data_IF_591069114073
#
_entry.id   IF_591069114073
#
_cell.length_a   1.000
_cell.length_b   1.000
_cell.length_c   1.000
_cell.angle_alpha   90.00
_cell.angle_beta   90.00
_cell.angle_gamma   90.00
#
_symmetry.space_group_name_H-M   'P 1'
#
loop_
_entity.id
_entity.type
_entity.pdbx_description
1 polymer ?
#
# COMPACT_ATOMS: atom_id res chain seq x y z
N UNK A 1 74.58 -46.01 1.36
CA UNK A 1 73.38 -46.44 0.84
C UNK A 1 72.41 -45.05 1.21
N UNK A 2 72.41 -44.31 0.10
CA UNK A 2 71.18 -43.49 0.48
C UNK A 2 69.82 -43.65 0.16
N UNK A 3 68.89 -43.87 1.35
CA UNK A 3 67.55 -44.13 1.43
C UNK A 3 66.50 -43.04 0.59
N UNK A 4 67.03 -43.49 -0.51
CA UNK A 4 65.80 -42.28 -1.98
C UNK A 4 63.98 -41.79 -1.11
N UNK A 5 63.95 -43.11 -0.24
CA UNK A 5 62.26 -42.77 0.19
C UNK A 5 61.56 -41.98 1.26
N UNK A 6 62.77 -41.88 2.05
CA UNK A 6 62.71 -40.50 3.00
C UNK A 6 61.84 -39.57 2.92
N UNK A 7 61.90 -38.70 1.21
CA UNK A 7 60.78 -37.41 1.03
C UNK A 7 60.03 -37.92 -0.02
N UNK A 8 58.89 -38.87 0.18
CA UNK A 8 57.78 -39.19 -0.95
C UNK A 8 56.72 -37.61 -0.28
N UNK A 9 56.81 -36.70 -0.52
CA UNK A 9 56.48 -35.49 -0.16
C UNK A 9 54.57 -35.38 -0.43
N UNK A 10 54.22 -35.41 1.02
CA UNK A 10 53.07 -35.13 0.78
C UNK A 10 52.68 -33.49 0.83
N UNK A 11 53.23 -33.08 0.30
CA UNK A 11 53.01 -31.93 0.51
C UNK A 11 52.06 -31.64 -0.96
N UNK A 12 52.72 -32.00 -2.33
CA UNK A 12 51.73 -32.46 -3.39
C UNK A 12 50.13 -32.41 -2.93
N UNK A 13 50.06 -33.60 -1.81
CA UNK A 13 48.29 -34.03 -1.49
C UNK A 13 47.80 -33.14 -0.64
N UNK A 14 48.53 -32.06 -0.01
CA UNK A 14 47.96 -31.21 1.17
C UNK A 14 47.79 -30.20 0.32
N UNK A 15 48.66 -29.78 -0.58
CA UNK A 15 48.62 -28.42 -1.76
C UNK A 15 47.36 -29.04 -2.30
N UNK A 16 46.89 -29.60 -2.89
CA UNK A 16 45.50 -30.23 -3.79
C UNK A 16 44.64 -30.12 -2.46
N UNK A 17 44.33 -30.55 -1.56
CA UNK A 17 43.80 -30.51 -0.36
C UNK A 17 43.06 -29.32 0.13
N UNK A 18 44.19 -28.24 0.16
CA UNK A 18 44.15 -27.24 0.59
C UNK A 18 43.04 -25.98 -0.41
N UNK A 19 43.53 -26.19 -2.22
CA UNK A 19 43.24 -25.58 -3.40
C UNK A 19 41.96 -25.94 -3.47
N UNK A 20 41.34 -27.05 -3.15
CA UNK A 20 39.81 -27.46 -3.39
C UNK A 20 39.21 -27.08 -2.16
N UNK A 21 40.11 -27.37 -1.01
CA UNK A 21 39.31 -26.62 0.08
C UNK A 21 38.93 -24.83 0.20
N UNK A 22 39.97 -24.32 -0.18
CA UNK A 22 39.62 -22.89 -0.62
C UNK A 22 38.99 -22.36 -2.38
N UNK A 23 38.50 -23.46 -2.99
CA UNK A 23 37.51 -23.64 -3.73
C UNK A 23 36.30 -23.91 -3.47
N UNK A 24 35.92 -24.57 -1.83
CA UNK A 24 35.05 -25.08 -2.26
C UNK A 24 34.47 -23.49 -0.72
N UNK A 25 35.12 -22.98 -0.03
CA UNK A 25 34.95 -21.86 0.97
C UNK A 25 34.68 -20.87 -0.37
N UNK A 26 34.84 -20.31 -1.13
CA UNK A 26 34.64 -19.29 -2.23
C UNK A 26 33.43 -19.58 -2.93
N UNK A 27 32.89 -20.59 -3.03
CA UNK A 27 31.89 -21.15 -4.13
C UNK A 27 30.88 -21.19 -2.98
N UNK A 28 30.76 -21.31 -1.28
CA UNK A 28 30.38 -21.46 -0.25
C UNK A 28 29.85 -20.07 0.16
N UNK A 29 30.80 -18.75 -0.19
CA UNK A 29 30.46 -17.56 -0.42
C UNK A 29 29.87 -17.24 -1.03
N UNK A 30 29.61 -17.23 -2.72
CA UNK A 30 29.03 -16.67 -3.69
C UNK A 30 27.79 -17.56 -3.89
N UNK A 31 27.37 -18.89 -3.16
CA UNK A 31 26.17 -19.52 -2.51
C UNK A 31 25.91 -18.45 -1.60
N UNK A 32 26.39 -18.13 -0.39
CA UNK A 32 25.73 -17.24 0.50
C UNK A 32 25.40 -15.57 0.10
N UNK A 33 26.05 -15.18 -0.65
CA UNK A 33 25.57 -13.87 -1.64
C UNK A 33 24.53 -13.94 -2.45
N UNK A 34 24.50 -15.21 -3.05
CA UNK A 34 23.42 -15.37 -3.92
C UNK A 34 22.00 -15.51 -3.24
N UNK A 35 22.16 -15.95 -2.30
CA UNK A 35 20.94 -15.78 -0.90
C UNK A 35 20.36 -14.57 -0.89
N UNK A 36 19.36 -14.35 -2.00
CA UNK A 36 18.67 -13.03 -1.51
C UNK A 36 17.97 -13.59 -0.25
N UNK A 37 17.82 -12.47 1.02
CA UNK A 37 17.30 -12.88 1.97
C UNK A 37 16.01 -12.41 1.34
N UNK A 38 15.02 -13.43 0.95
CA UNK A 38 13.55 -12.74 1.12
C UNK A 38 13.12 -12.22 2.00
N UNK A 39 12.56 -11.16 1.65
CA UNK A 39 12.26 -10.27 2.19
C UNK A 39 10.86 -10.43 2.89
N UNK A 40 11.11 -11.01 4.15
CA UNK A 40 9.85 -11.16 4.92
C UNK A 40 8.88 -9.98 4.27
N UNK A 41 7.93 -9.99 3.72
CA UNK A 41 6.80 -8.99 3.68
C UNK A 41 6.67 -9.58 5.02
N UNK A 42 6.97 -8.86 6.30
CA UNK A 42 6.20 -8.86 7.16
C UNK A 42 4.36 -8.14 6.60
N UNK A 43 3.83 -9.53 6.55
CA UNK A 43 2.33 -9.45 6.79
C UNK A 43 2.16 -8.70 7.64
N UNK A 44 2.10 -7.13 7.60
CA UNK A 44 1.70 -6.72 8.76
C UNK A 44 0.45 -6.03 8.22
N UNK A 45 -0.72 -7.18 8.82
CA UNK A 45 -2.12 -7.46 8.87
C UNK A 45 -2.54 -5.62 9.29
N UNK A 46 -2.14 -4.78 8.65
CA UNK A 46 -2.54 -3.03 9.30
C UNK A 46 -4.32 -3.14 9.27
N UNK A 47 -4.58 -4.16 10.24
CA UNK A 47 -6.01 -3.82 10.54
C UNK A 47 -6.59 -2.39 10.69
N UNK A 48 -7.27 -2.23 9.47
CA UNK A 48 -7.64 -0.44 9.38
C UNK A 48 -9.38 -0.43 11.04
N UNK A 49 -9.16 0.26 11.51
CA UNK A 49 -10.21 0.43 12.65
C UNK A 49 -11.05 1.02 12.32
N UNK A 50 -11.34 1.98 11.31
CA UNK A 50 -12.02 2.64 10.55
C UNK A 50 -11.75 2.35 9.46
N UNK A 51 -12.84 2.82 8.33
CA UNK A 51 -12.79 3.06 6.81
C UNK A 51 -14.02 4.22 6.48
N UNK A 52 -13.17 4.85 6.02
CA UNK A 52 -14.21 6.05 5.32
C UNK A 52 -14.29 5.90 3.42
N UNK A 53 -15.50 5.64 2.82
CA UNK A 53 -15.34 5.46 2.20
C UNK A 53 -16.47 6.81 1.44
N UNK A 54 -15.61 7.58 0.21
CA UNK A 54 -16.40 8.77 -0.59
C UNK A 54 -16.83 8.55 -2.15
N UNK A 55 -18.10 8.23 -2.16
CA UNK A 55 -18.50 7.38 -3.51
C UNK A 55 -19.47 8.94 -4.14
N UNK A 56 -19.31 8.89 -5.14
CA UNK A 56 -20.12 9.79 -6.38
C UNK A 56 -20.60 9.20 -7.53
N UNK A 57 -21.30 9.88 -8.17
CA UNK A 57 -21.94 9.05 -9.45
C UNK A 57 -20.69 9.00 -10.82
N UNK A 58 -20.61 7.74 -10.84
CA UNK A 58 -19.57 7.07 -11.97
C UNK A 58 -19.21 7.67 -13.10
N UNK A 59 -20.79 8.24 -13.75
CA UNK A 59 -20.31 8.80 -14.94
C UNK A 59 -20.36 10.55 -14.40
N UNK A 60 -19.65 10.83 -14.03
CA UNK A 60 -19.47 12.36 -14.03
C UNK A 60 -17.63 12.17 -13.91
N UNK A 61 -17.19 13.25 -14.59
CA UNK A 61 -15.78 13.37 -14.36
C UNK A 61 -15.61 14.21 -13.11
N UNK A 62 -16.06 14.49 -12.35
CA UNK A 62 -15.69 15.51 -11.30
C UNK A 62 -14.90 14.99 -10.60
N UNK A 63 -13.78 16.07 -10.00
CA UNK A 63 -13.15 15.59 -8.67
C UNK A 63 -13.13 16.22 -7.37
N UNK A 64 -13.93 14.98 -6.78
CA UNK A 64 -13.90 15.43 -5.19
C UNK A 64 -13.14 15.03 -4.62
N UNK A 65 -12.44 15.80 -3.67
CA UNK A 65 -11.53 15.12 -2.44
C UNK A 65 -11.91 14.80 -1.20
N UNK A 66 -11.33 14.12 -0.38
CA UNK A 66 -11.80 13.69 0.81
C UNK A 66 -10.62 14.14 2.03
N UNK A 67 -10.94 15.07 2.82
CA UNK A 67 -10.19 15.08 3.94
C UNK A 67 -11.13 14.73 4.93
N UNK A 68 -9.89 14.61 5.83
CA UNK A 68 -10.12 13.59 7.42
C UNK A 68 -9.18 14.61 8.01
N UNK A 69 -10.21 15.04 9.36
CA UNK A 69 -9.42 15.74 10.21
C UNK A 69 -9.35 15.02 12.00
N UNK A 70 -8.38 14.56 12.06
CA UNK A 70 -8.15 13.61 13.92
C UNK A 70 -8.75 14.96 14.69
N UNK A 71 -8.68 14.10 16.09
CA UNK A 71 -9.07 15.12 17.18
C UNK A 71 -7.50 15.98 17.59
N UNK A 72 -6.75 16.02 16.79
CA UNK A 72 -5.58 16.58 17.17
C UNK A 72 -4.97 17.55 16.24
N UNK A 73 -6.00 17.82 15.50
CA UNK A 73 -5.99 19.35 13.99
C UNK A 73 -5.00 18.01 13.14
N UNK A 74 -4.79 17.28 12.82
CA UNK A 74 -4.21 16.59 11.91
C UNK A 74 -5.16 15.83 10.43
N UNK A 75 -4.64 16.68 9.53
CA UNK A 75 -5.39 16.42 8.20
C UNK A 75 -4.84 15.57 7.29
N UNK A 76 -5.71 14.66 7.16
CA UNK A 76 -5.41 13.75 5.86
C UNK A 76 -6.00 14.36 4.64
N UNK A 77 -5.20 14.40 3.42
CA UNK A 77 -5.81 14.57 2.18
C UNK A 77 -4.77 14.42 1.10
N UNK A 78 -5.12 14.59 -0.43
CA UNK A 78 -4.40 14.13 -1.42
C UNK A 78 -2.96 15.07 -1.19
N UNK A 79 -2.80 16.01 -0.42
CA UNK A 79 -1.39 16.36 -0.71
C UNK A 79 -0.33 15.72 0.61
N UNK A 80 -1.31 15.29 1.16
CA UNK A 80 -1.01 14.83 2.90
C UNK A 80 -1.59 13.56 2.85
N UNK A 81 -1.61 12.25 2.42
CA UNK A 81 -1.78 10.97 2.14
C UNK A 81 -1.70 10.08 3.27
N UNK A 82 -0.96 10.63 4.53
CA UNK A 82 -0.50 10.02 5.61
C UNK A 82 -0.23 10.86 6.70
N UNK A 83 -0.80 10.85 7.65
CA UNK A 83 -0.98 11.42 8.87
C UNK A 83 -0.78 10.51 9.98
N UNK A 84 -0.39 10.53 10.94
CA UNK A 84 -0.25 9.76 12.09
C UNK A 84 -1.29 8.31 11.42
N UNK A 85 -2.13 7.65 12.18
CA UNK A 85 -3.05 6.84 12.17
C UNK A 85 -3.74 6.99 10.70
N UNK A 86 -4.09 7.82 9.98
CA UNK A 86 -5.18 8.24 9.09
C UNK A 86 -3.79 7.98 7.54
N UNK A 87 -4.66 7.12 6.60
CA UNK A 87 -4.41 7.16 5.38
C UNK A 87 -5.07 7.02 4.38
N UNK A 88 -4.74 7.89 3.24
CA UNK A 88 -5.63 8.24 2.11
C UNK A 88 -4.91 7.01 0.95
N UNK A 89 -6.18 5.74 1.13
CA UNK A 89 -5.85 4.58 0.40
C UNK A 89 -5.70 4.71 -1.37
N UNK A 90 -6.76 5.69 -1.81
CA UNK A 90 -7.25 5.89 -3.02
C UNK A 90 -7.56 7.16 -2.59
N UNK A 91 -7.04 8.05 -3.66
CA UNK A 91 -7.03 9.75 -4.37
C UNK A 91 -8.03 9.30 -6.02
N UNK A 92 -9.07 10.01 -6.07
CA UNK A 92 -9.78 9.89 -7.74
C UNK A 92 -9.39 11.11 -8.29
N UNK A 93 -8.78 11.30 -9.34
CA UNK A 93 -9.09 12.26 -10.07
C UNK A 93 -10.52 12.43 -10.84
N UNK A 94 -11.15 11.60 -10.49
CA UNK A 94 -12.13 11.54 -11.67
C UNK A 94 -11.73 10.63 -12.64
N UNK A 95 -12.66 11.30 -14.31
CA UNK A 95 -11.67 10.54 -15.18
C UNK A 95 -10.24 10.22 -15.61
N UNK A 96 -9.59 10.71 -15.29
CA UNK A 96 -8.19 10.71 -15.09
C UNK A 96 -7.20 9.89 -15.18
N UNK A 97 -7.69 9.12 -13.66
CA UNK A 97 -6.72 7.64 -13.37
C UNK A 97 -7.72 6.47 -13.77
N UNK A 98 -8.93 6.67 -14.24
CA UNK A 98 -9.95 5.59 -14.45
C UNK A 98 -9.41 4.42 -15.24
N UNK A 99 -8.18 4.56 -15.66
CA UNK A 99 -7.70 3.77 -17.33
C UNK A 99 -6.20 2.64 -16.00
N UNK A 100 -6.98 1.42 -16.24
CA UNK A 100 -5.94 0.39 -16.06
C UNK A 100 -5.52 -0.22 -17.29
N UNK A 101 -4.27 -0.48 -17.23
CA UNK A 101 -3.18 -1.19 -17.63
C UNK A 101 -2.84 -2.92 -17.40
N UNK A 102 -3.36 -4.04 -18.34
CA UNK A 102 -3.28 -4.76 -18.25
C UNK A 102 -1.57 -5.10 -18.74
N UNK A 103 -0.90 -6.29 -18.35
CA UNK A 103 0.32 -6.82 -18.50
C UNK A 103 0.30 -7.40 -20.14
N UNK A 104 -0.61 -7.78 -20.73
CA UNK A 104 -0.69 -7.94 -22.04
C UNK A 104 -1.04 -6.91 -23.03
N UNK A 105 -0.72 -5.33 -22.56
CA UNK A 105 -1.14 -4.38 -23.08
C UNK A 105 -2.09 -3.73 -23.56
N UNK A 106 -3.46 -4.42 -23.26
CA UNK A 106 -4.70 -4.02 -23.01
C UNK A 106 -5.17 -3.20 -21.87
N UNK A 107 -5.92 -1.80 -22.09
CA UNK A 107 -6.45 -0.98 -21.66
C UNK A 107 -8.03 -1.44 -21.47
N UNK A 108 -8.28 -0.94 -20.08
CA UNK A 108 -10.07 -1.28 -19.58
C UNK A 108 -9.74 0.10 -18.61
N UNK A 109 -10.91 1.13 -19.26
CA UNK A 109 -11.73 2.28 -18.30
C UNK A 109 -12.76 1.37 -17.30
N UNK A 110 -12.53 1.91 -16.35
CA UNK A 110 -13.03 1.36 -15.04
C UNK A 110 -13.45 2.61 -13.96
N UNK A 111 -14.76 3.25 -14.39
CA UNK A 111 -15.41 4.32 -13.66
C UNK A 111 -15.43 4.04 -12.76
N UNK A 112 -14.73 4.29 -11.28
CA UNK A 112 -15.04 3.86 -10.00
C UNK A 112 -15.13 5.66 -9.40
N UNK A 113 -15.78 6.57 -9.55
CA UNK A 113 -15.62 7.72 -8.55
C UNK A 113 -15.51 7.09 -6.91
N UNK A 114 -14.33 7.20 -6.39
CA UNK A 114 -14.63 6.63 -4.85
C UNK A 114 -13.38 7.18 -4.79
N UNK A 115 -13.30 8.26 -3.43
CA UNK A 115 -11.93 8.24 -2.02
C UNK A 115 -12.20 6.87 -1.15
N UNK A 116 -11.04 6.80 -0.25
CA UNK A 116 -11.16 6.13 0.71
C UNK A 116 -9.83 6.20 1.51
N UNK A 117 -10.36 6.84 2.80
CA UNK A 117 -9.37 6.77 4.05
C UNK A 117 -9.61 5.87 5.10
N UNK A 118 -8.70 4.80 5.63
CA UNK A 118 -8.09 3.95 6.55
C UNK A 118 -7.93 4.60 7.66
N UNK A 119 -8.39 4.88 9.00
CA UNK A 119 -7.68 4.94 10.37
C UNK A 119 -7.60 3.63 10.71
N UNK A 120 -6.46 3.58 11.19
CA UNK A 120 -5.35 1.97 11.65
C UNK A 120 -4.82 2.26 12.96
N UNK A 121 -5.56 3.19 13.95
CA UNK A 121 -5.27 3.56 15.08
C UNK A 121 -6.37 4.85 15.71
N UNK A 122 -7.16 4.90 17.03
CA UNK A 122 -7.93 5.15 17.37
C UNK A 122 -7.33 6.39 18.41
N UNK A 123 -7.64 7.79 17.95
CA UNK A 123 -7.27 8.56 18.87
C UNK A 123 -8.77 9.16 19.31
N UNK A 124 -9.10 9.15 20.93
CA UNK A 124 -10.65 9.69 21.81
C UNK A 124 -10.62 10.89 21.30
N UNK A 125 -12.08 11.19 20.34
CA UNK A 125 -12.49 12.30 20.72
C UNK A 125 -13.00 12.17 18.78
N UNK A 126 -13.44 13.40 18.41
CA UNK A 126 -14.14 13.80 17.38
C UNK A 126 -13.37 13.77 16.05
N UNK A 127 -13.86 12.90 14.91
CA UNK A 127 -13.00 13.48 13.63
C UNK A 127 -14.32 14.12 12.88
N UNK A 128 -13.63 15.36 12.24
CA UNK A 128 -14.50 15.89 11.10
C UNK A 128 -13.75 15.72 9.41
N UNK A 129 -14.96 14.76 8.83
CA UNK A 129 -14.94 14.39 7.89
C UNK A 129 -15.69 15.55 6.61
N UNK A 130 -14.70 15.96 5.71
CA UNK A 130 -15.51 17.04 4.82
C UNK A 130 -14.86 16.56 3.34
N UNK A 131 -16.30 16.63 2.37
CA UNK A 131 -15.95 16.54 1.23
C UNK A 131 -15.87 17.86 0.10
N UNK A 132 -14.73 18.36 -0.48
CA UNK A 132 -14.08 19.10 -1.14
C UNK A 132 -14.38 19.00 -2.60
N UNK A 133 -15.16 19.88 -3.10
CA UNK A 133 -15.26 19.83 -4.88
C UNK A 133 -14.44 20.42 -5.21
N UNK A 134 -13.42 19.86 -5.76
CA UNK A 134 -11.77 19.95 -6.33
C UNK A 134 -12.01 21.10 -7.96
N UNK A 135 -12.66 20.17 -8.56
CA UNK A 135 -12.99 20.50 -9.94
C UNK A 135 -14.21 20.15 -10.45
N UNK A 136 -15.10 21.07 -11.32
CA UNK A 136 -15.92 20.87 -11.97
C UNK A 136 -15.55 20.42 -13.92
N UNK A 137 -15.50 19.43 -13.85
CA UNK A 137 -14.96 18.87 -15.58
C UNK A 137 -15.58 19.45 -16.78
N UNK A 138 -17.11 18.91 -16.58
CA UNK A 138 -17.85 19.22 -17.40
C UNK A 138 -18.95 20.09 -16.53
N UNK A 139 -19.26 21.22 -17.52
CA UNK A 139 -20.37 21.89 -17.32
C UNK A 139 -21.42 21.82 -18.21
N UNK A 140 -22.40 20.50 -17.94
CA UNK A 140 -23.43 20.60 -18.91
C UNK A 140 -24.27 21.65 -19.38
N UNK A 141 -24.51 22.11 -20.44
CA UNK A 141 -24.99 22.94 -21.32
C UNK A 141 -26.28 23.45 -20.76
N UNK A 142 -26.80 23.27 -19.90
CA UNK A 142 -27.91 23.51 -19.08
C UNK A 142 -28.13 24.20 -18.03
N UNK A 143 -26.96 24.69 -17.11
CA UNK A 143 -26.72 25.72 -16.02
C UNK A 143 -27.80 25.00 -14.94
N UNK A 144 -27.86 24.11 -15.04
CA UNK A 144 -28.34 23.24 -13.66
C UNK A 144 -27.10 22.27 -13.21
N UNK A 145 -26.56 22.89 -11.83
CA UNK A 145 -26.20 22.03 -11.09
C UNK A 145 -26.92 21.11 -10.54
N UNK A 146 -27.05 19.96 -11.15
CA UNK A 146 -27.10 18.47 -10.20
C UNK A 146 -26.52 18.68 -9.11
N UNK A 147 -26.87 18.69 -7.92
CA UNK A 147 -26.36 18.50 -6.37
C UNK A 147 -26.36 16.74 -6.91
N UNK A 148 -24.96 16.62 -7.36
CA UNK A 148 -24.57 14.98 -7.06
C UNK A 148 -24.60 14.46 -5.69
N UNK A 149 -25.02 13.78 -5.32
CA UNK A 149 -25.33 12.67 -4.06
C UNK A 149 -24.17 11.75 -4.21
N UNK A 150 -23.36 12.77 -2.80
CA UNK A 150 -22.21 12.40 -2.25
C UNK A 150 -22.81 10.88 -1.10
N UNK A 151 -21.75 10.01 -1.28
CA UNK A 151 -22.03 8.81 0.10
C UNK A 151 -21.25 8.88 0.83
N UNK A 152 -21.43 9.05 1.66
CA UNK A 152 -20.25 8.77 2.72
C UNK A 152 -20.43 7.42 3.31
N UNK A 153 -19.32 6.22 3.32
CA UNK A 153 -19.91 5.31 4.25
C UNK A 153 -18.93 5.45 5.42
N UNK A 154 -18.82 4.87 6.55
CA UNK A 154 -18.15 4.52 7.95
C UNK A 154 -18.43 3.07 8.01
N UNK A 155 -17.30 2.40 7.81
CA UNK A 155 -17.48 0.78 8.92
C UNK A 155 -16.42 0.91 9.51
N UNK A 156 -16.76 0.46 11.10
CA UNK A 156 -15.84 -0.56 11.54
C UNK A 156 -15.31 -1.49 11.38
N UNK A 157 -14.16 -1.85 11.54
CA UNK A 157 -13.29 -2.88 11.54
C UNK A 157 -13.83 -4.15 12.19
N UNK A 158 -13.85 -5.50 11.36
CA UNK A 158 -14.95 -6.40 11.58
C UNK A 158 -14.72 -7.28 12.98
N UNK A 159 -13.84 -6.55 13.70
CA UNK A 159 -13.71 -6.67 14.89
C UNK A 159 -14.37 -6.16 16.35
N UNK A 160 -15.10 -5.01 15.31
CA UNK A 160 -15.58 -4.41 16.73
C UNK A 160 -17.36 -4.05 16.17
N UNK A 161 -17.42 -5.18 15.47
CA UNK A 161 -19.16 -5.60 14.81
C UNK A 161 -20.15 -5.77 15.88
N UNK A 162 -19.78 -5.57 16.76
CA UNK A 162 -20.75 -6.92 17.96
C UNK A 162 -21.04 -5.36 19.06
N UNK A 163 -20.40 -4.16 18.73
CA UNK A 163 -20.48 -3.15 19.66
C UNK A 163 -21.57 -1.42 19.19
N UNK A 164 -21.52 -1.58 18.15
CA UNK A 164 -22.23 -0.21 17.20
C UNK A 164 -23.32 -0.64 17.09
N UNK A 165 -24.45 -0.68 17.85
CA UNK A 165 -26.05 0.05 17.70
C UNK A 165 -25.73 1.24 17.41
N UNK A 166 -25.32 2.11 16.23
CA UNK A 166 -26.00 3.19 16.58
C UNK A 166 -27.71 3.83 16.74
N UNK A 167 -27.57 4.63 17.69
CA UNK A 167 -29.44 5.12 17.48
C UNK A 167 -29.34 5.91 16.03
N UNK A 168 -30.35 5.16 15.80
CA UNK A 168 -31.28 5.99 14.74
C UNK A 168 -31.48 7.43 15.50
N UNK A 169 -30.93 8.61 14.59
CA UNK A 169 -31.99 10.02 15.30
C UNK A 169 -32.99 10.00 14.03
N UNK A 170 -34.01 9.89 14.65
CA UNK A 170 -35.41 10.21 14.34
C UNK A 170 -35.03 11.58 13.31
#
# INVERSE_FOLDING_TARGET
MFDKNKYKSTIGFTDMLFNVLVGFAFLFIVAFLLIKPESKKEDFERKAEFVIVMEWDHDQPDDIDLYVQDPTDNKVHFRLPIINFMYLDKDDLGFANDVVKYEDGTTKKVNINREVVTIRGIIPGEYIINAHYYSAREWTRLGQLTTNSCLLYTSPSPRDATLSRMPSSA
#
